data_IF_892981763920
#
_entry.id   IF_892981763920
#
_cell.length_a   1.000
_cell.length_b   1.000
_cell.length_c   1.000
_cell.angle_alpha   90.00
_cell.angle_beta   90.00
_cell.angle_gamma   90.00
#
_symmetry.space_group_name_H-M   'P 1'
#
loop_
_entity.id
_entity.type
_entity.pdbx_description
1 polymer ?
#
# COMPACT_ATOMS: atom_id res chain seq x y z
N UNK A 1 19.57 -17.26 29.03
CA UNK A 1 19.67 -16.72 27.28
C UNK A 1 17.78 -15.56 27.25
N UNK A 2 17.94 -14.36 27.74
CA UNK A 2 16.87 -13.72 27.63
C UNK A 2 16.94 -13.22 26.31
N UNK A 3 15.38 -14.11 26.08
CA UNK A 3 15.08 -14.34 24.75
C UNK A 3 14.81 -12.53 24.04
N UNK A 4 15.59 -12.22 23.41
CA UNK A 4 15.08 -10.86 22.45
C UNK A 4 14.32 -10.93 21.60
N UNK A 5 13.63 -12.21 21.45
CA UNK A 5 12.45 -12.16 20.43
C UNK A 5 11.35 -11.49 21.23
N UNK A 6 11.01 -11.56 22.40
CA UNK A 6 10.06 -10.41 22.56
C UNK A 6 10.07 -8.86 22.33
N UNK A 7 11.29 -8.29 21.10
CA UNK A 7 11.28 -6.91 20.94
C UNK A 7 11.40 -7.38 19.37
N UNK A 8 11.24 -8.51 19.02
CA UNK A 8 11.51 -8.85 16.83
C UNK A 8 10.03 -9.28 17.14
N UNK A 9 8.97 -8.43 17.59
CA UNK A 9 7.54 -9.18 17.09
C UNK A 9 7.28 -8.19 15.65
N UNK A 10 7.16 -8.91 14.31
CA UNK A 10 6.71 -8.23 13.64
C UNK A 10 5.51 -7.40 13.24
N UNK A 11 4.67 -7.32 14.07
CA UNK A 11 3.32 -6.24 14.76
C UNK A 11 3.65 -4.79 14.85
N UNK A 12 5.07 -4.85 15.17
CA UNK A 12 5.80 -3.40 15.71
C UNK A 12 6.68 -3.03 15.03
N UNK A 13 6.95 -3.66 13.99
CA UNK A 13 8.10 -3.27 13.38
C UNK A 13 7.34 -2.14 12.06
N UNK A 14 7.95 -0.96 12.52
CA UNK A 14 7.39 0.31 11.49
C UNK A 14 7.81 0.35 10.22
N UNK A 15 9.25 -0.38 9.79
CA UNK A 15 9.74 -1.32 8.48
C UNK A 15 8.61 -1.82 7.75
N UNK A 16 8.46 -3.01 8.62
CA UNK A 16 7.09 -3.97 8.03
C UNK A 16 6.18 -3.30 7.78
N UNK A 17 4.86 -2.28 8.11
CA UNK A 17 4.50 -1.69 8.04
C UNK A 17 4.27 -0.58 6.66
N UNK A 18 5.80 0.20 6.90
CA UNK A 18 5.77 0.84 6.04
C UNK A 18 5.87 0.26 4.77
N UNK A 19 6.80 -0.87 4.62
CA UNK A 19 7.22 -1.66 3.54
C UNK A 19 5.66 -2.52 3.37
N UNK A 20 4.48 -2.63 4.03
CA UNK A 20 3.37 -2.84 3.79
C UNK A 20 2.62 -2.01 2.75
N UNK A 21 2.44 -0.43 3.20
CA UNK A 21 1.91 0.57 2.88
C UNK A 21 2.70 0.77 1.41
N UNK A 22 4.42 0.96 0.98
CA UNK A 22 4.66 0.82 0.15
C UNK A 22 4.48 -0.04 -1.28
N UNK A 23 3.60 -1.26 -0.68
CA UNK A 23 4.15 -2.50 -1.51
C UNK A 23 2.40 -2.17 -2.32
N UNK A 24 1.47 -1.65 -1.25
CA UNK A 24 0.11 -1.29 -1.62
C UNK A 24 0.27 -0.19 -2.52
N UNK A 25 1.15 0.67 -2.42
CA UNK A 25 1.01 2.05 -3.19
C UNK A 25 1.78 1.37 -4.50
N UNK A 26 2.41 0.39 -4.95
CA UNK A 26 3.10 -0.07 -5.82
C UNK A 26 1.82 -0.87 -6.36
N UNK A 27 1.41 -1.69 -6.34
CA UNK A 27 -0.19 -2.27 -6.77
C UNK A 27 -0.50 -1.32 -7.25
N UNK A 28 -1.57 -0.48 -6.18
CA UNK A 28 -2.45 0.37 -7.05
C UNK A 28 -1.64 1.78 -7.91
N UNK A 29 -0.77 2.07 -8.14
CA UNK A 29 0.28 2.71 -8.78
C UNK A 29 0.05 1.91 -10.91
N UNK A 30 0.66 0.58 -10.47
CA UNK A 30 0.82 -0.37 -11.15
C UNK A 30 -0.67 -0.33 -12.14
N UNK A 31 -2.25 -0.73 -11.32
CA UNK A 31 -3.08 -0.85 -11.66
C UNK A 31 -3.57 0.23 -12.60
N UNK A 32 -3.46 1.84 -11.68
CA UNK A 32 -3.86 2.94 -12.20
C UNK A 32 -3.23 3.36 -13.84
N UNK A 33 -2.07 2.58 -13.67
CA UNK A 33 -1.23 3.23 -14.95
C UNK A 33 -1.39 2.10 -16.29
N UNK A 34 -1.07 1.30 -15.83
CA UNK A 34 -1.31 -0.09 -16.50
C UNK A 34 -2.67 -0.69 -17.56
N UNK A 35 -3.91 -0.34 -16.84
CA UNK A 35 -5.17 -0.84 -16.86
C UNK A 35 -6.00 -0.14 -16.67
N UNK A 36 -6.95 -0.26 -17.93
CA UNK A 36 -8.48 1.13 -17.36
C UNK A 36 -9.24 0.75 -16.36
N UNK A 37 -9.03 0.43 -15.42
CA UNK A 37 -9.64 -0.34 -14.30
C UNK A 37 -10.75 1.50 -13.34
N UNK A 38 -11.71 0.93 -12.77
CA UNK A 38 -12.10 2.36 -11.78
C UNK A 38 -11.30 2.39 -10.75
N UNK A 39 -11.58 2.96 -9.66
CA UNK A 39 -10.93 3.45 -8.44
C UNK A 39 -11.76 1.85 -7.62
N UNK A 40 -12.80 1.73 -8.12
CA UNK A 40 -13.17 0.85 -6.82
C UNK A 40 -13.29 -0.68 -7.63
N UNK A 41 -12.95 -0.74 -8.44
CA UNK A 41 -12.59 -2.04 -9.10
C UNK A 41 -10.58 -1.92 -8.84
N UNK A 42 -9.92 -1.56 -8.53
CA UNK A 42 -8.64 -1.38 -8.11
C UNK A 42 -8.79 -1.50 -6.14
N UNK A 43 -9.44 -0.94 -5.93
CA UNK A 43 -9.90 -1.11 -4.44
C UNK A 43 -10.00 -2.94 -3.93
N UNK A 44 -11.01 -3.08 -5.00
CA UNK A 44 -11.22 -4.50 -4.46
C UNK A 44 -9.98 -5.23 -4.87
N UNK A 45 -9.30 -5.31 -6.10
CA UNK A 45 -8.29 -6.17 -6.68
C UNK A 45 -6.71 -5.82 -5.19
N UNK A 46 -6.85 -4.80 -5.15
CA UNK A 46 -5.92 -4.63 -3.95
C UNK A 46 -6.22 -4.74 -2.51
N UNK A 47 -7.36 -5.26 -2.32
CA UNK A 47 -7.49 -5.38 -0.80
C UNK A 47 -7.36 -3.55 0.00
N UNK A 48 -8.08 -2.72 -0.73
CA UNK A 48 -7.78 -1.55 -0.05
C UNK A 48 -9.00 -0.73 -0.40
N UNK A 49 -8.70 0.30 0.84
CA UNK A 49 -10.33 1.53 0.44
C UNK A 49 -10.01 2.46 -0.33
N UNK A 50 -11.31 2.53 -1.12
CA UNK A 50 -11.14 3.28 -2.21
C UNK A 50 -10.15 4.88 -1.93
N UNK A 51 -10.27 5.49 -0.70
CA UNK A 51 -9.92 6.87 -0.58
C UNK A 51 -8.28 6.61 -0.77
N UNK A 52 -7.86 5.47 -0.27
CA UNK A 52 -6.79 4.96 -0.45
C UNK A 52 -5.86 4.90 -1.98
N UNK A 53 -6.47 4.60 -2.83
CA UNK A 53 -6.68 4.46 -4.48
C UNK A 53 -6.74 6.49 -4.72
N UNK A 54 -7.86 6.78 -4.21
CA UNK A 54 -8.20 8.41 -4.65
C UNK A 54 -6.73 9.23 -4.50
N UNK A 55 -5.88 8.88 -3.30
CA UNK A 55 -5.05 9.49 -2.90
C UNK A 55 -3.86 9.19 -3.46
N UNK A 56 -3.60 7.83 -4.07
CA UNK A 56 -3.03 7.44 -4.89
C UNK A 56 -2.71 8.19 -6.21
N UNK A 57 -3.65 8.15 -6.92
CA UNK A 57 -3.84 8.70 -8.30
C UNK A 57 -3.78 10.53 -7.73
N UNK A 58 -4.37 11.24 -7.37
CA UNK A 58 -4.23 12.51 -6.60
C UNK A 58 -2.40 12.70 -6.94
N UNK A 59 -1.52 11.92 -5.93
CA UNK A 59 -0.16 12.18 -5.92
C UNK A 59 0.34 12.06 -7.27
N UNK A 60 -0.31 10.90 -8.21
CA UNK A 60 0.22 10.37 -9.38
C UNK A 60 -0.36 11.35 -10.64
N UNK A 61 -1.19 12.02 -10.39
CA UNK A 61 -1.40 13.69 -11.26
C UNK A 61 -0.87 14.80 -10.52
N UNK A 62 -0.37 14.88 -9.83
CA UNK A 62 0.26 16.30 -8.96
C UNK A 62 1.86 15.63 -9.23
N UNK A 63 2.61 14.83 -9.85
CA UNK A 63 3.81 14.50 -9.98
C UNK A 63 4.03 14.38 -11.63
N UNK A 64 2.97 14.57 -12.39
CA UNK A 64 2.82 14.67 -14.21
C UNK A 64 3.49 16.52 -14.26
#
# INVERSE_FOLDING_TARGET
MDSIAKYISEERDVLYLRGAEKAEERIVKNLLTKLSLSAEQIADIAGVPVEFVNGIQQKLAASK
#
